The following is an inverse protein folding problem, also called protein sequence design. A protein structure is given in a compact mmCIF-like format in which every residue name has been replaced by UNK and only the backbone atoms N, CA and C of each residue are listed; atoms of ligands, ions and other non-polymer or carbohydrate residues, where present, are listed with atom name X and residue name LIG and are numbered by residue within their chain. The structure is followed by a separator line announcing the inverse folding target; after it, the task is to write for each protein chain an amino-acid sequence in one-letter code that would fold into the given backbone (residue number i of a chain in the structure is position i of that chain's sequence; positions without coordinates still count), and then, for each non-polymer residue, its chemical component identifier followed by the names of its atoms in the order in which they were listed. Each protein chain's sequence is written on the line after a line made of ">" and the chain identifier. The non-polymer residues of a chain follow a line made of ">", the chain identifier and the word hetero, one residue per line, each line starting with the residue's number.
data_IF_373068807311
#
_entry.id   IF_373068807311
#
_cell.length_a   1.000
_cell.length_b   1.000
_cell.length_c   1.000
_cell.angle_alpha   90.00
_cell.angle_beta   90.00
_cell.angle_gamma   90.00
#
_symmetry.space_group_name_H-M   'P 1'
#
loop_
_entity.id
_entity.type
_entity.pdbx_description
1 polymer ?
#
# COMPACT_ATOMS: atom_id res chain seq x y z
N UNK A 1 -1.60 -10.21 11.69
CA UNK A 1 -1.77 -10.71 10.35
C UNK A 1 -2.51 -9.59 9.66
N UNK A 2 -2.27 -8.40 8.49
CA UNK A 2 -2.49 -7.90 8.16
C UNK A 2 -4.05 -8.03 7.58
N UNK A 3 -5.39 -6.85 8.13
CA UNK A 3 -6.17 -7.34 7.63
C UNK A 3 -7.01 -7.34 6.40
N UNK A 4 -6.06 -7.67 5.06
CA UNK A 4 -6.39 -7.80 4.11
C UNK A 4 -7.55 -8.46 4.00
N UNK A 5 -8.80 -7.92 3.62
CA UNK A 5 -9.67 -8.94 3.06
C UNK A 5 -9.67 -9.56 1.66
N UNK A 6 -8.33 -9.71 1.58
CA UNK A 6 -7.93 -10.32 0.05
C UNK A 6 -7.73 -11.66 0.70
N UNK A 7 -9.58 -12.65 0.57
CA UNK A 7 -9.36 -14.07 0.73
C UNK A 7 -8.66 -14.77 -0.19
N UNK A 8 -7.92 -14.23 -1.26
CA UNK A 8 -7.53 -14.70 -2.55
C UNK A 8 -5.93 -15.16 -2.47
N UNK A 9 -5.14 -14.05 -1.90
CA UNK A 9 -3.71 -13.99 -2.17
C UNK A 9 -2.90 -14.29 -0.60
N UNK A 10 -2.07 -14.72 -0.87
CA UNK A 10 -1.14 -15.23 0.02
C UNK A 10 0.20 -13.61 -0.03
N UNK A 11 0.16 -13.80 2.05
CA UNK A 11 0.83 -12.63 1.91
C UNK A 11 1.81 -12.69 3.13
N UNK A 12 2.37 -11.76 3.05
CA UNK A 12 3.81 -11.60 3.83
C UNK A 12 4.54 -10.30 4.45
N UNK A 13 5.03 -10.07 5.81
CA UNK A 13 5.44 -8.84 6.15
C UNK A 13 6.13 -8.45 5.44
N UNK A 14 6.20 -6.97 5.17
CA UNK A 14 7.24 -5.91 4.59
C UNK A 14 8.77 -6.08 5.54
N UNK A 15 9.64 -6.46 4.55
CA UNK A 15 10.99 -5.64 5.12
C UNK A 15 11.52 -4.34 4.68
N UNK A 16 12.56 -4.34 5.66
CA UNK A 16 13.38 -3.13 5.41
C UNK A 16 13.99 -3.33 3.95
N UNK A 17 14.28 -2.45 3.49
CA UNK A 17 14.84 -2.24 1.70
C UNK A 17 14.06 -3.19 0.98
N UNK A 18 13.24 -4.09 1.04
CA UNK A 18 12.10 -4.41 0.32
C UNK A 18 11.81 -3.78 -0.79
N UNK A 19 11.73 -3.59 -2.04
CA UNK A 19 11.57 -3.14 -3.17
C UNK A 19 9.96 -3.58 -3.68
N UNK A 20 8.80 -2.52 -3.34
CA UNK A 20 7.60 -3.43 -3.92
C UNK A 20 7.16 -2.57 -5.05
N UNK A 21 6.18 -2.90 -5.82
CA UNK A 21 5.14 -2.44 -6.52
C UNK A 21 3.84 -2.22 -6.41
N UNK A 22 3.32 -1.22 -6.68
CA UNK A 22 1.80 -1.33 -6.72
C UNK A 22 1.09 -1.91 -7.60
N UNK A 23 -0.05 -2.61 -7.40
CA UNK A 23 -0.65 -3.36 -8.34
C UNK A 23 -2.21 -3.65 -7.67
N UNK A 24 -3.07 -4.22 -8.63
CA UNK A 24 -4.33 -4.81 -8.35
C UNK A 24 -3.78 -6.16 -8.08
N UNK A 25 -4.45 -6.65 -6.58
CA UNK A 25 -4.40 -8.03 -5.90
C UNK A 25 -5.50 -8.82 -6.50
N UNK A 26 -6.75 -8.58 -6.59
CA UNK A 26 -7.96 -9.47 -6.64
C UNK A 26 -8.92 -8.26 -8.09
N UNK A 27 -9.45 -9.34 -8.40
CA UNK A 27 -10.63 -8.65 -9.39
C UNK A 27 -10.93 -7.76 -9.01
N UNK A 28 -11.63 -7.50 -8.12
CA UNK A 28 -12.50 -6.57 -6.80
C UNK A 28 -12.02 -5.27 -6.93
N UNK A 29 -10.24 -5.02 -8.31
CA UNK A 29 -9.88 -3.58 -8.13
C UNK A 29 -9.20 -3.07 -6.61
N UNK A 30 -9.11 -4.39 -5.58
CA UNK A 30 -8.29 -3.80 -4.78
C UNK A 30 -6.79 -3.76 -5.01
N UNK A 31 -6.28 -2.47 -4.75
CA UNK A 31 -4.84 -2.61 -4.61
C UNK A 31 -3.85 -2.57 -3.93
N UNK A 32 -2.73 -2.75 -3.87
CA UNK A 32 -2.07 -3.13 -2.76
C UNK A 32 -0.46 -3.44 -3.61
N UNK A 33 0.53 -3.76 -2.39
CA UNK A 33 1.93 -3.91 -2.82
C UNK A 33 2.07 -5.41 -3.30
N UNK A 34 3.14 -6.01 -4.08
CA UNK A 34 3.92 -6.92 -3.91
C UNK A 34 5.26 -6.58 -4.19
N UNK A 35 6.27 -7.56 -3.83
CA UNK A 35 7.43 -7.19 -4.09
C UNK A 35 8.21 -7.59 -5.24
N UNK A 36 8.60 -6.88 -6.17
CA UNK A 36 9.82 -6.96 -7.41
C UNK A 36 9.82 -8.26 -7.64
N UNK A 37 10.69 -8.90 -6.55
CA UNK A 37 10.99 -10.51 -6.99
C UNK A 37 10.19 -11.51 -7.12
N UNK A 38 9.39 -11.57 -6.70
CA UNK A 38 7.80 -11.85 -6.59
C UNK A 38 6.60 -11.49 -7.35
N UNK A 39 7.00 -11.13 -8.57
CA UNK A 39 6.54 -11.14 -9.84
C UNK A 39 7.02 -11.90 -10.23
N UNK A 40 6.98 -13.33 -10.85
CA UNK A 40 7.43 -14.24 -11.77
C UNK A 40 8.16 -13.20 -12.84
N UNK A 41 8.68 -13.62 -13.88
CA UNK A 41 9.37 -13.62 -15.57
C UNK A 41 8.04 -12.66 -16.31
N UNK A 42 7.26 -12.41 -16.00
CA UNK A 42 6.13 -12.13 -16.75
C UNK A 42 5.97 -10.88 -16.18
N UNK A 43 6.83 -9.88 -17.29
CA UNK A 43 7.02 -8.56 -17.28
C UNK A 43 5.94 -8.52 -18.84
N UNK A 44 4.75 -8.58 -18.01
CA UNK A 44 3.38 -8.29 -19.26
C UNK A 44 2.63 -8.52 -18.24
N UNK A 45 1.83 -6.97 -18.31
CA UNK A 45 0.61 -6.32 -17.72
C UNK A 45 -0.55 -6.81 -18.21
N UNK A 46 -0.76 -8.24 -18.03
CA UNK A 46 -1.37 -9.03 -18.49
C UNK A 46 -1.94 -10.72 -17.56
N UNK A 47 -2.94 -10.27 -16.77
CA UNK A 47 -4.05 -11.02 -16.54
C UNK A 47 -4.08 -12.14 -15.35
N UNK A 48 -2.82 -11.63 -14.15
CA UNK A 48 -2.71 -12.69 -13.55
C UNK A 48 -1.96 -11.86 -11.79
N UNK A 49 -3.08 -11.75 -10.98
CA UNK A 49 -2.21 -11.36 -9.74
C UNK A 49 -1.27 -11.85 -9.18
N UNK A 50 -0.79 -11.38 -8.40
CA UNK A 50 0.72 -11.91 -7.52
C UNK A 50 0.67 -12.96 -6.82
N UNK A 51 1.21 -13.91 -6.57
CA UNK A 51 1.11 -14.85 -5.81
C UNK A 51 1.26 -14.50 -4.49
N UNK A 52 1.62 -13.78 -3.85
CA UNK A 52 2.59 -12.94 -2.34
C UNK A 52 1.92 -11.35 -2.81
N UNK A 53 1.11 -11.12 -1.46
CA UNK A 53 1.35 -9.66 -1.39
C UNK A 53 1.91 -9.23 -0.29
N UNK A 54 2.33 -7.83 -0.09
CA UNK A 54 3.76 -7.40 0.79
C UNK A 54 2.72 -6.79 1.90
N UNK A 55 2.41 -6.80 2.84
CA UNK A 55 1.72 -6.20 3.90
C UNK A 55 2.86 -5.52 5.04
N UNK A 56 1.92 -3.56 4.70
CA UNK A 56 2.80 -2.76 5.39
C UNK A 56 2.15 -3.05 6.78
N UNK A 57 2.94 -2.61 8.26
CA UNK A 57 2.35 -1.89 8.99
C UNK A 57 1.81 -0.88 9.21
N UNK A 58 1.06 0.07 9.60
CA UNK A 58 0.67 1.56 10.06
C UNK A 58 1.84 2.13 10.73
N UNK A 59 2.91 3.02 10.47
CA UNK A 59 4.19 3.52 10.69
C UNK A 59 5.01 3.33 9.21
N UNK A 60 4.98 2.22 8.72
CA UNK A 60 6.02 1.65 7.20
C UNK A 60 5.97 3.09 7.15
N UNK A 61 7.48 3.07 6.61
CA UNK A 61 8.02 4.58 5.55
C UNK A 61 8.18 4.01 3.79
N UNK A 62 8.23 4.40 3.11
CA UNK A 62 8.27 3.75 1.75
C UNK A 62 8.39 5.38 0.92
N UNK A 63 9.70 4.75 0.47
CA UNK A 63 10.39 5.84 -0.90
C UNK A 63 10.27 5.44 -2.31
N UNK A 64 9.25 6.14 -3.01
CA UNK A 64 8.94 5.75 -4.17
C UNK A 64 9.86 6.02 -5.24
N UNK A 65 10.16 5.75 -6.42
CA UNK A 65 10.87 5.74 -7.43
C UNK A 65 10.73 7.10 -7.84
N UNK A 66 9.75 7.36 -8.54
CA UNK A 66 9.43 8.79 -8.94
C UNK A 66 8.06 9.66 -7.79
N UNK A 67 7.52 10.44 -8.56
CA UNK A 67 6.39 11.20 -8.22
C UNK A 67 5.34 10.97 -7.94
N UNK A 68 4.64 10.09 -6.73
CA UNK A 68 3.24 8.99 -6.48
C UNK A 68 2.20 9.91 -7.36
N UNK A 69 1.88 8.75 -8.65
CA UNK A 69 0.85 8.93 -9.25
C UNK A 69 -0.74 8.68 -8.48
N UNK A 70 -1.90 8.98 -8.79
CA UNK A 70 -2.99 8.54 -8.19
C UNK A 70 -4.41 8.80 -9.09
N UNK A 71 -5.49 7.86 -8.89
CA UNK A 71 -6.64 8.40 -9.57
C UNK A 71 -7.21 9.69 -9.27
N UNK A 72 -7.45 10.20 -9.20
CA UNK A 72 -8.58 11.72 -9.10
C UNK A 72 -9.65 10.86 -8.53
N UNK A 73 -10.34 11.38 -7.45
CA UNK A 73 -11.93 11.14 -6.71
C UNK A 73 -12.95 11.21 -8.26
N UNK A 74 -13.41 9.32 -8.52
CA UNK A 74 -14.03 9.45 -9.92
C UNK A 74 -12.98 9.12 -10.59
N UNK A 75 -12.68 8.46 -11.23
CA UNK A 75 -11.43 8.32 -12.56
C UNK A 75 -12.25 8.72 -13.96
N UNK A 76 -13.05 9.42 -14.17
CA UNK A 76 -13.36 10.70 -15.05
C UNK A 76 -12.45 11.48 -14.84
N UNK A 77 -11.33 12.55 -13.96
CA UNK A 77 -11.12 13.19 -13.28
C UNK A 77 -9.72 13.09 -14.03
N UNK A 78 -9.15 11.80 -14.68
CA UNK A 78 -7.79 11.47 -14.84
C UNK A 78 -6.98 11.50 -13.90
N UNK A 79 -5.61 11.59 -13.86
CA UNK A 79 -4.44 10.99 -13.02
C UNK A 79 -3.64 12.48 -12.47
N UNK A 80 -3.88 12.18 -11.37
CA UNK A 80 -2.78 13.46 -10.72
C UNK A 80 -1.50 12.75 -10.03
N UNK A 81 -0.68 13.76 -9.46
CA UNK A 81 0.47 13.64 -8.99
C UNK A 81 0.79 14.29 -7.89
N UNK A 82 1.36 13.68 -6.64
CA UNK A 82 2.34 14.24 -5.65
C UNK A 82 3.92 14.53 -5.74
N UNK A 83 3.90 15.57 -5.13
CA UNK A 83 5.14 16.09 -5.76
C UNK A 83 5.97 15.78 -4.67
N UNK A 84 5.83 14.16 -4.04
CA UNK A 84 6.53 13.91 -2.78
C UNK A 84 6.86 12.56 -3.23
N UNK A 85 7.83 12.05 -2.86
CA UNK A 85 8.70 10.51 -3.07
C UNK A 85 8.64 9.71 -2.14
N UNK A 86 8.33 10.21 -0.78
CA UNK A 86 7.60 9.69 0.60
C UNK A 86 6.75 9.46 1.36
N UNK A 87 6.63 8.50 1.40
CA UNK A 87 5.23 8.44 2.53
C UNK A 87 5.02 7.40 3.12
N UNK A 88 4.57 7.50 4.50
CA UNK A 88 4.09 6.91 5.71
C UNK A 88 2.69 5.96 5.71
N UNK A 89 2.95 4.88 5.44
CA UNK A 89 1.48 3.80 5.25
C UNK A 89 0.94 3.95 6.65
N UNK A 90 -0.68 3.98 6.36
CA UNK A 90 -1.51 4.68 7.74
C UNK A 90 -2.76 3.57 7.17
N UNK A 91 -3.67 2.99 8.25
CA UNK A 91 -4.67 2.55 8.03
C UNK A 91 -6.05 3.96 8.40
N UNK A 92 -7.03 3.73 7.43
CA UNK A 92 -7.95 4.81 8.08
C UNK A 92 -9.52 4.66 7.33
N UNK A 93 -10.63 5.26 8.17
CA UNK A 93 -11.78 4.81 7.89
C UNK A 93 -12.22 3.48 8.82
N UNK A 94 -11.27 3.12 9.45
CA UNK A 94 -11.39 1.97 10.18
C UNK A 94 -12.66 1.04 11.21
N UNK A 95 -13.85 2.29 10.92
CA UNK A 95 -15.12 2.33 11.01
C UNK A 95 -16.27 1.62 9.90
N UNK A 96 -15.00 1.87 8.90
CA UNK A 96 -16.82 0.79 7.61
C UNK A 96 -16.19 0.06 7.13
N UNK A 97 -16.71 -1.36 6.90
CA UNK A 97 -16.36 -2.43 6.67
C UNK A 97 -16.10 -2.57 5.06
N UNK A 98 -16.92 -1.58 4.19
CA UNK A 98 -16.81 -1.51 3.16
C UNK A 98 -15.80 -0.99 2.10
N UNK A 99 -14.72 -0.75 2.63
CA UNK A 99 -13.98 0.13 1.86
C UNK A 99 -12.50 -0.21 2.56
N UNK A 100 -11.29 -0.21 1.34
CA UNK A 100 -10.15 -0.48 1.61
C UNK A 100 -9.95 0.48 3.28
N UNK A 101 -8.98 0.33 3.89
CA UNK A 101 -8.45 1.29 4.67
C UNK A 101 -6.98 1.92 4.59
N UNK A 102 -6.27 0.95 4.06
CA UNK A 102 -4.98 1.41 3.62
C UNK A 102 -4.61 2.36 3.19
N UNK A 103 -4.08 3.57 3.67
CA UNK A 103 -3.30 4.52 3.24
C UNK A 103 -1.69 5.28 2.87
N UNK A 104 -1.58 5.98 2.16
CA UNK A 104 -0.60 6.43 2.47
C UNK A 104 -0.65 8.20 2.83
N UNK A 105 0.22 8.40 3.87
CA UNK A 105 0.09 9.98 3.89
C UNK A 105 1.41 10.53 3.73
N UNK A 106 1.68 11.84 3.28
CA UNK A 106 2.73 12.32 2.54
C UNK A 106 3.17 13.06 3.16
N UNK A 107 4.26 13.60 3.45
CA UNK A 107 4.99 15.25 4.33
C UNK A 107 4.09 16.32 4.07
N UNK A 108 3.38 16.61 3.19
CA UNK A 108 2.45 17.82 2.99
C UNK A 108 1.22 17.42 3.46
N UNK A 109 0.99 16.31 4.49
CA UNK A 109 -0.18 16.45 4.92
C UNK A 109 -1.30 15.36 4.19
N UNK A 110 -1.48 15.43 2.60
CA UNK A 110 -1.92 14.60 1.81
C UNK A 110 -2.11 13.40 2.11
N UNK A 111 -3.34 12.43 2.47
CA UNK A 111 -3.61 11.24 3.15
C UNK A 111 -4.29 10.96 1.45
N UNK A 112 -3.74 9.21 0.69
CA UNK A 112 -4.52 8.98 -0.25
C UNK A 112 -4.60 7.59 -0.07
N UNK A 113 -5.53 6.78 -0.11
CA UNK A 113 -5.98 5.36 -0.26
C UNK A 113 -5.35 4.54 -1.29
N UNK A 114 -4.83 3.01 -0.86
CA UNK A 114 -3.97 2.52 -1.50
C UNK A 114 -4.90 2.35 -2.68
N UNK A 115 -5.58 2.17 -2.65
CA UNK A 115 -6.88 2.08 -3.75
C UNK A 115 -7.02 3.12 -4.82
N UNK A 116 -6.71 4.25 -4.76
CA UNK A 116 -6.15 5.35 -5.59
C UNK A 116 -5.04 5.32 -6.19
N UNK A 117 -3.90 4.47 -5.63
CA UNK A 117 -2.51 4.38 -6.28
C UNK A 117 -2.66 3.98 -7.92
N UNK A 118 -2.23 4.82 -8.80
CA UNK A 118 -1.57 3.66 -10.55
C UNK A 118 -1.04 2.89 -9.99
N UNK A 119 -1.10 2.04 -10.59
CA UNK A 119 -0.31 0.53 -10.44
C UNK A 119 0.85 1.04 -11.29
N UNK A 120 1.74 -0.03 -10.97
CA UNK A 120 3.07 -0.17 -11.70
C UNK A 120 4.09 1.03 -11.03
N UNK A 121 3.94 1.75 -9.84
CA UNK A 121 4.85 2.79 -9.17
C UNK A 121 5.63 1.63 -8.15
N UNK A 122 7.02 1.75 -8.25
CA UNK A 122 7.68 0.90 -7.48
C UNK A 122 8.69 2.29 -6.05
N UNK A 123 7.83 0.98 -4.90
CA UNK A 123 8.63 1.78 -3.97
C UNK A 123 9.70 1.20 -3.08
N UNK A 124 10.30 1.62 -2.19
CA UNK A 124 11.55 0.97 -0.96
C UNK A 124 10.81 1.18 -0.17
N UNK A 125 10.88 0.42 0.52
CA UNK A 125 10.63 0.13 2.21
C UNK A 125 11.76 0.66 2.54
N UNK A 126 11.51 2.23 3.28
CA UNK A 126 12.51 2.60 4.13
C UNK A 126 12.85 2.22 5.49
N UNK A 127 11.89 2.19 6.25
CA UNK A 127 11.53 1.49 7.48
C UNK A 127 10.40 1.11 8.35
N UNK A 128 10.51 -0.09 9.02
CA UNK A 128 9.25 -0.65 9.53
C UNK A 128 9.03 0.42 10.76
N UNK A 129 7.41 0.15 11.40
CA UNK A 129 7.58 0.74 12.16
C UNK A 129 8.01 0.63 13.74
N UNK A 130 8.88 1.42 13.91
CA UNK A 130 9.18 0.91 15.63
C UNK A 130 7.79 0.68 17.02
N UNK A 131 8.16 -0.60 16.96
CA UNK A 131 7.00 -0.98 18.76
C UNK A 131 7.36 -0.46 19.48
N UNK A 132 6.52 0.92 19.82
CA UNK A 132 6.57 1.09 20.65
C UNK A 132 5.43 0.68 22.24
N UNK A 133 6.31 -0.11 22.93
CA UNK A 133 5.62 -0.66 23.76
C UNK A 133 4.79 0.39 24.23
N UNK A 134 3.37 0.72 23.88
CA UNK A 134 2.28 1.61 24.63
C UNK A 134 2.67 0.59 25.99
N UNK A 135 2.74 0.99 27.51
CA UNK A 135 1.92 -0.06 28.29
C UNK A 135 0.24 0.39 28.57
N UNK A 136 -0.02 -0.98 27.97
CA UNK A 136 -1.67 -0.29 28.43
C UNK A 136 -1.78 -0.09 29.41
N UNK A 137 -3.23 0.74 28.78
CA UNK A 137 -4.26 1.71 29.81
C UNK A 137 -4.93 0.62 30.68
N UNK A 138 -4.92 -0.39 31.61
CA UNK A 138 -5.16 -0.92 32.52
C UNK A 138 -6.34 -0.20 33.04
N UNK A 139 -7.57 -0.24 32.53
CA UNK A 139 -8.78 0.74 32.99
C UNK A 139 -9.44 -0.18 34.24
N UNK A 140 -9.19 0.19 35.31
CA UNK A 140 -9.76 -0.29 36.60
C UNK A 140 -11.31 -0.20 36.80
#
# INVERSE_FOLDING_TARGET
>A
MCDYSLHHVASRPAKVSDKLVTMELTKSSARGFAAVGELGAKLVIHDSPPKVAVCLLPGTELAFDDDVRYDRAFSLFGKARVNHKVARFRQIDMNDPHVQHDALEFPNGQVLKVTQLVAGQTATVLQLPVATEHPEHIET
#
